data_IF_396993048457
#
_entry.id   IF_396993048457
#
_cell.length_a   1.000
_cell.length_b   1.000
_cell.length_c   1.000
_cell.angle_alpha   90.00
_cell.angle_beta   90.00
_cell.angle_gamma   90.00
#
_symmetry.space_group_name_H-M   'P 1'
#
loop_
_entity.id
_entity.type
_entity.pdbx_description
1 polymer ?
#
# COMPACT_ATOMS: atom_id res chain seq x y z
N UNK A 1 5.07 30.62 -2.11
CA UNK A 1 4.99 29.07 -2.03
C UNK A 1 5.19 28.53 -1.07
N UNK A 2 6.05 28.66 0.42
CA UNK A 2 5.73 27.81 1.45
C UNK A 2 4.83 28.29 1.88
N UNK A 3 3.96 29.54 1.91
CA UNK A 3 2.85 30.13 2.41
C UNK A 3 2.02 29.59 1.81
N UNK A 4 1.64 29.41 0.80
CA UNK A 4 1.08 28.49 -0.18
C UNK A 4 0.88 27.17 0.39
N UNK A 5 1.71 26.75 0.65
CA UNK A 5 1.65 25.27 1.45
C UNK A 5 1.22 25.05 2.65
N UNK A 6 1.69 25.93 3.10
CA UNK A 6 1.40 25.86 4.97
C UNK A 6 -0.04 26.59 4.82
N UNK A 7 -0.80 27.10 3.89
CA UNK A 7 -2.19 27.64 4.14
C UNK A 7 -2.85 26.94 3.32
N UNK A 8 -2.33 26.29 2.10
CA UNK A 8 -3.34 25.89 1.60
C UNK A 8 -3.41 24.42 1.82
N UNK A 9 -2.88 23.59 2.01
CA UNK A 9 -2.58 22.45 2.42
C UNK A 9 -2.34 22.27 3.77
N UNK A 10 -3.70 21.65 4.39
CA UNK A 10 -3.74 21.82 5.93
C UNK A 10 -3.91 19.98 6.45
N UNK A 11 -3.87 19.88 7.82
CA UNK A 11 -3.71 18.74 8.03
C UNK A 11 -5.18 17.52 7.31
N UNK A 12 -5.96 17.85 6.82
CA UNK A 12 -7.09 17.74 6.46
C UNK A 12 -7.16 17.66 5.07
N UNK A 13 -5.91 17.91 4.24
CA UNK A 13 -5.82 18.00 2.86
C UNK A 13 -4.91 16.77 2.73
N UNK A 14 -4.39 16.27 3.96
CA UNK A 14 -3.39 15.01 4.04
C UNK A 14 -4.22 13.86 4.12
N UNK A 15 -5.31 13.78 4.83
CA UNK A 15 -5.84 13.01 5.44
C UNK A 15 -7.01 12.37 4.24
N UNK A 16 -7.58 13.70 3.36
CA UNK A 16 -8.50 13.39 2.57
C UNK A 16 -7.35 12.74 1.41
N UNK A 17 -6.06 12.57 0.92
CA UNK A 17 -5.30 11.93 0.54
C UNK A 17 -5.21 10.66 0.56
N UNK A 18 -4.55 10.42 1.98
CA UNK A 18 -4.74 8.84 2.65
C UNK A 18 -5.80 8.18 2.36
N UNK A 19 -7.04 8.70 3.02
CA UNK A 19 -8.68 8.09 2.75
C UNK A 19 -8.89 7.76 1.29
N UNK A 20 -8.27 8.78 -0.13
CA UNK A 20 -8.68 8.18 -1.08
C UNK A 20 -7.57 7.29 -1.20
N UNK A 21 -6.45 7.34 -0.97
CA UNK A 21 -5.83 6.19 -1.57
C UNK A 21 -6.30 4.74 -0.72
N UNK A 22 -6.60 4.78 0.21
CA UNK A 22 -7.18 3.90 1.35
C UNK A 22 -8.20 3.19 0.64
N UNK A 23 -9.66 3.92 0.08
CA UNK A 23 -10.20 3.43 -0.69
C UNK A 23 -10.18 2.98 -1.74
N UNK A 24 -9.55 3.46 -2.63
CA UNK A 24 -9.21 3.31 -4.01
C UNK A 24 -8.22 1.31 -3.56
N UNK A 25 -7.53 1.22 -2.52
CA UNK A 25 -6.77 -0.22 -2.44
C UNK A 25 -7.65 -0.94 -2.20
N UNK A 26 -8.56 -0.26 -0.90
CA UNK A 26 -9.71 -1.63 -0.98
C UNK A 26 -10.69 -1.91 -1.86
N UNK A 27 -10.73 -1.16 -2.70
CA UNK A 27 -12.07 -1.44 -3.58
C UNK A 27 -11.16 -2.14 -4.74
N UNK A 28 -9.72 -1.90 -5.08
CA UNK A 28 -8.97 -2.78 -6.06
C UNK A 28 -8.59 -4.54 -5.12
N UNK A 29 -8.55 -4.24 -4.50
CA UNK A 29 -8.36 -5.62 -3.53
C UNK A 29 -9.77 -6.31 -3.68
N UNK A 30 -10.95 -5.83 -3.54
CA UNK A 30 -12.48 -7.03 -3.90
C UNK A 30 -12.12 -6.88 -5.33
N UNK A 31 -12.10 -5.86 -6.06
CA UNK A 31 -12.57 -6.02 -7.44
C UNK A 31 -11.47 -6.79 -8.44
N UNK A 32 -9.83 -7.04 -7.86
CA UNK A 32 -9.14 -7.87 -8.15
C UNK A 32 -8.68 -9.01 -7.30
N UNK A 33 -9.05 -9.61 -6.54
CA UNK A 33 -8.96 -10.89 -5.61
C UNK A 33 -8.10 -11.77 -6.34
N UNK A 34 -8.42 -12.07 -7.67
CA UNK A 34 -7.41 -13.15 -8.31
C UNK A 34 -6.12 -12.72 -9.14
N UNK A 35 -6.01 -11.85 -8.61
CA UNK A 35 -4.44 -11.36 -9.36
C UNK A 35 -3.87 -11.13 -8.08
N UNK A 36 -2.96 -11.80 -8.09
CA UNK A 36 -1.42 -11.64 -6.57
C UNK A 36 -1.09 -10.53 -7.11
N UNK A 37 -0.82 -9.90 -8.46
CA UNK A 37 0.41 -8.76 -8.44
C UNK A 37 -0.64 -7.83 -8.22
N UNK A 38 -1.90 -7.47 -8.29
CA UNK A 38 -2.80 -6.54 -8.07
C UNK A 38 -2.78 -6.50 -6.61
N UNK A 39 -3.33 -7.57 -6.25
CA UNK A 39 -3.71 -7.86 -4.53
C UNK A 39 -2.51 -7.22 -3.75
N UNK A 40 -1.04 -7.72 -4.37
CA UNK A 40 0.51 -7.01 -3.21
C UNK A 40 0.22 -5.42 -3.90
N UNK A 41 0.09 -5.29 -5.12
CA UNK A 41 0.12 -3.64 -5.14
C UNK A 41 -0.82 -2.71 -4.47
N UNK A 42 -2.08 -3.29 -4.24
CA UNK A 42 -3.05 -2.62 -3.50
C UNK A 42 -2.60 -2.48 -1.69
N UNK A 43 -2.06 -4.12 -1.14
CA UNK A 43 -1.26 -3.88 0.21
C UNK A 43 -0.21 -2.87 0.18
N UNK A 44 0.14 -2.79 -0.60
CA UNK A 44 1.12 -2.09 -0.31
C UNK A 44 0.84 -0.08 -0.66
N UNK A 45 -0.30 0.37 -1.52
CA UNK A 45 -1.11 1.48 -1.31
C UNK A 45 -1.51 1.34 -0.21
N UNK A 46 -1.89 0.71 0.64
CA UNK A 46 -3.04 0.73 1.99
C UNK A 46 -1.88 1.19 2.89
N UNK A 47 -0.33 0.68 2.81
CA UNK A 47 0.47 0.78 3.29
C UNK A 47 0.88 2.34 3.59
N UNK A 48 1.24 2.80 2.28
CA UNK A 48 1.16 4.11 1.95
C UNK A 48 0.11 5.19 2.77
N UNK A 49 -0.80 4.76 2.70
CA UNK A 49 -2.12 5.54 3.01
C UNK A 49 -1.96 5.76 4.16
N UNK A 50 -1.48 5.08 5.26
CA UNK A 50 -1.35 4.82 6.52
C UNK A 50 -0.01 6.02 6.55
N UNK A 51 1.16 5.54 6.25
CA UNK A 51 1.98 6.25 5.99
C UNK A 51 1.92 7.30 5.96
N UNK A 52 1.06 8.19 5.15
CA UNK A 52 0.45 9.21 5.04
C UNK A 52 0.06 10.38 6.14
N UNK A 53 -0.51 9.23 6.69
CA UNK A 53 -1.68 9.51 7.89
C UNK A 53 -0.52 9.66 9.03
N UNK A 54 0.26 9.00 9.11
CA UNK A 54 1.13 9.17 10.32
C UNK A 54 2.24 10.45 10.13
N UNK A 55 2.62 10.60 8.64
CA UNK A 55 3.34 11.69 8.67
C UNK A 55 2.69 12.89 8.47
N UNK A 56 1.56 12.91 8.16
CA UNK A 56 0.65 13.97 8.07
C UNK A 56 0.26 14.64 9.91
N UNK A 57 0.03 13.64 10.88
CA UNK A 57 0.10 13.72 12.11
C UNK A 57 1.18 13.86 13.16
N UNK A 58 1.81 13.17 12.47
CA UNK A 58 3.65 13.57 13.22
C UNK A 58 4.06 15.39 12.72
N UNK A 59 3.80 15.88 11.82
CA UNK A 59 3.66 17.22 11.30
C UNK A 59 3.11 18.45 12.05
N UNK A 60 1.75 17.69 12.25
CA UNK A 60 0.93 18.58 12.97
C UNK A 60 1.01 18.62 14.33
N UNK A 61 1.46 17.60 15.08
CA UNK A 61 1.37 17.72 16.07
C UNK A 61 2.97 18.00 16.56
N UNK A 62 3.87 18.07 15.47
CA UNK A 62 5.36 18.72 16.25
C UNK A 62 6.06 17.32 16.79
N UNK A 63 5.09 15.87 16.55
CA UNK A 63 6.14 15.23 17.47
C UNK A 63 6.74 13.91 16.09
N UNK A 64 7.82 13.83 16.25
CA UNK A 64 8.31 12.93 15.22
C UNK A 64 8.02 11.27 15.22
N UNK A 65 7.65 11.12 16.27
CA UNK A 65 7.24 9.63 16.88
C UNK A 65 6.35 8.94 15.45
N UNK A 66 4.97 9.90 14.67
CA UNK A 66 4.94 9.46 13.72
C UNK A 66 5.86 8.78 12.66
N UNK A 67 6.80 9.70 12.15
CA UNK A 67 7.87 8.97 10.99
C UNK A 67 8.58 8.17 11.79
N UNK A 68 8.65 8.14 13.13
CA UNK A 68 9.60 6.55 13.51
C UNK A 68 8.22 5.25 13.52
N UNK A 69 7.45 5.67 13.38
CA UNK A 69 6.36 4.37 13.25
C UNK A 69 6.99 4.26 11.69
N UNK A 70 6.78 5.29 10.98
CA UNK A 70 7.04 5.07 9.30
C UNK A 70 8.03 4.22 8.79
N UNK A 71 9.30 4.17 9.60
CA UNK A 71 10.52 3.65 9.39
C UNK A 71 9.83 2.38 9.41
N UNK A 72 9.36 1.85 10.66
CA UNK A 72 8.75 0.68 11.02
C UNK A 72 8.34 0.00 10.31
N UNK A 73 7.45 0.73 9.48
CA UNK A 73 5.91 0.21 8.55
C UNK A 73 7.00 0.10 7.09
N UNK A 74 7.64 1.00 6.98
CA UNK A 74 8.48 0.95 5.28
C UNK A 74 9.51 -0.92 5.87
N UNK A 75 9.87 -0.84 7.17
CA UNK A 75 10.35 -2.27 7.12
C UNK A 75 9.92 -3.45 6.99
N UNK A 76 8.67 -3.39 7.23
CA UNK A 76 7.51 -4.86 7.46
C UNK A 76 7.37 -4.51 5.52
N UNK A 77 6.70 -2.97 5.06
CA UNK A 77 6.46 -3.40 3.83
C UNK A 77 7.85 -3.96 2.55
N UNK A 78 8.93 -3.24 3.08
CA UNK A 78 9.62 -4.10 2.45
C UNK A 78 10.16 -5.94 2.33
N UNK A 79 9.78 -6.46 3.65
CA UNK A 79 10.01 -7.48 4.06
C UNK A 79 8.66 -8.23 3.53
N UNK A 80 7.69 -7.71 3.67
CA UNK A 80 6.73 -8.14 2.67
C UNK A 80 6.71 -8.47 1.24
N UNK A 81 7.27 -7.31 0.73
CA UNK A 81 7.06 -6.98 -1.01
C UNK A 81 8.62 -8.41 -1.17
N UNK A 82 9.65 -8.21 -0.47
CA UNK A 82 10.58 -9.56 -0.21
C UNK A 82 10.04 -10.92 -0.66
N UNK A 83 9.10 -11.75 0.47
CA UNK A 83 8.12 -12.50 0.51
C UNK A 83 7.47 -12.30 -0.50
N UNK A 84 6.50 -11.74 -1.06
CA UNK A 84 5.58 -11.29 -2.47
C UNK A 84 6.27 -12.03 -3.11
N UNK A 85 7.70 -11.32 -3.84
CA UNK A 85 8.55 -11.28 -4.87
C UNK A 85 8.86 -12.96 -4.87
N UNK A 86 9.07 -13.73 -4.13
CA UNK A 86 9.44 -14.57 -3.94
C UNK A 86 8.66 -15.85 -3.91
N UNK A 87 7.36 -15.56 -4.01
CA UNK A 87 6.01 -16.13 -3.98
C UNK A 87 5.61 -16.20 -5.16
N UNK A 88 5.68 -15.26 -6.22
CA UNK A 88 5.27 -14.81 -7.62
C UNK A 88 6.15 -16.00 -8.38
N UNK A 89 7.59 -15.27 -7.56
CA UNK A 89 8.52 -15.96 -8.78
C UNK A 89 8.43 -17.75 -8.92
N UNK A 90 8.34 -18.44 -7.75
CA UNK A 90 8.11 -19.75 -7.62
C UNK A 90 6.66 -20.07 -8.07
N UNK A 91 5.58 -19.08 -7.64
CA UNK A 91 4.00 -19.77 -9.07
C UNK A 91 4.41 -19.34 -9.99
N UNK A 92 5.07 -18.64 -10.80
CA UNK A 92 5.52 -18.23 -12.35
C UNK A 92 5.95 -19.33 -12.94
N UNK A 93 7.05 -19.77 -11.97
CA UNK A 93 8.23 -20.57 -12.46
C UNK A 93 7.37 -22.52 -12.51
N UNK A 94 6.06 -22.21 -11.51
CA UNK A 94 5.39 -23.51 -11.60
C UNK A 94 4.01 -23.70 -12.47
N UNK A 95 3.49 -22.34 -12.31
CA UNK A 95 2.19 -22.70 -13.11
C UNK A 95 1.85 -21.77 -14.49
N UNK A 96 3.24 -20.52 -14.67
CA UNK A 96 2.96 -19.91 -16.04
C UNK A 96 2.27 -19.10 -16.05
N UNK A 97 1.35 -19.24 -14.79
CA UNK A 97 0.10 -17.70 -14.71
C UNK A 97 0.31 -17.20 -12.88
N UNK A 98 0.08 -16.57 -13.04
CA UNK A 98 -0.25 -15.65 -11.39
C UNK A 98 -1.64 -15.40 -11.28
N UNK A 99 -2.32 -15.84 -11.70
CA UNK A 99 -4.00 -15.74 -12.00
C UNK A 99 -4.59 -17.10 -11.48
N UNK A 100 -5.12 -16.50 -9.87
CA UNK A 100 -5.38 -17.84 -9.24
C UNK A 100 -6.53 -18.80 -10.00
N UNK A 101 -7.68 -17.70 -11.09
CA UNK A 101 -8.83 -18.48 -11.59
C UNK A 101 -7.89 -19.16 -12.61
N UNK A 102 -6.74 -18.91 -13.12
CA UNK A 102 -6.30 -19.48 -14.31
C UNK A 102 -5.29 -20.81 -13.85
N UNK A 103 -4.81 -20.88 -12.88
CA UNK A 103 -4.62 -21.72 -11.96
C UNK A 103 -5.29 -23.12 -11.80
N UNK A 104 -6.73 -22.35 -11.53
CA UNK A 104 -7.58 -23.43 -10.95
C UNK A 104 -8.17 -24.07 -12.35
N UNK A 105 -8.41 -23.46 -12.98
CA UNK A 105 -8.88 -23.77 -14.42
C UNK A 105 -8.08 -25.16 -14.99
N UNK A 106 -6.77 -24.38 -15.14
CA UNK A 106 -5.93 -26.06 -15.58
C UNK A 106 -5.65 -27.06 -14.60
N UNK A 107 -5.99 -27.32 -13.50
CA UNK A 107 -6.06 -28.02 -12.79
C UNK A 107 -7.60 -28.48 -13.11
N UNK A 108 -8.35 -28.32 -13.17
CA UNK A 108 -9.72 -29.19 -14.01
C UNK A 108 -10.02 -29.31 -14.67
#
# INVERSE_FOLDING_TARGET
>A
MMELLGNGLSLGHYLALGAALFCISVAGIFLNRKNVIVLLMCIELLLLAVNINFVAFSRELGDPAGQVFVFFILTVAAAEAAIGLAILVTLFRNRHTIDVADIDTLKG
#
